data_IF_816786332895
#
_entry.id   IF_816786332895
#
_cell.length_a   1.000
_cell.length_b   1.000
_cell.length_c   1.000
_cell.angle_alpha   90.00
_cell.angle_beta   90.00
_cell.angle_gamma   90.00
#
_symmetry.space_group_name_H-M   'P 1'
#
loop_
_entity.id
_entity.type
_entity.pdbx_description
1 polymer ?
#
# COMPACT_ATOMS: atom_id res chain seq x y z
N UNK A 1 -13.53 6.36 -2.25
CA UNK A 1 -14.09 6.05 -3.53
C UNK A 1 -12.63 5.86 -4.89
N UNK A 2 -12.95 4.76 -5.86
CA UNK A 2 -12.15 4.37 -6.25
C UNK A 2 -12.53 3.79 -7.56
N UNK A 3 -12.54 3.96 -8.32
CA UNK A 3 -13.22 3.39 -10.01
C UNK A 3 -13.79 1.73 -10.47
N UNK A 4 -13.38 1.21 -9.25
CA UNK A 4 -13.30 -0.63 -8.91
C UNK A 4 -14.10 -1.27 -9.98
N UNK A 5 -15.47 -0.94 -9.77
CA UNK A 5 -16.33 -1.25 -10.34
C UNK A 5 -16.80 -1.20 -11.88
N UNK A 6 -16.61 0.09 -12.26
CA UNK A 6 -16.40 0.78 -13.49
C UNK A 6 -15.19 -0.25 -14.20
N UNK A 7 -14.03 -0.56 -13.77
CA UNK A 7 -13.07 -1.01 -14.65
C UNK A 7 -13.49 -2.30 -14.46
N UNK A 8 -14.10 -2.99 -13.39
CA UNK A 8 -14.91 -3.89 -13.93
C UNK A 8 -15.44 -4.71 -15.39
N UNK A 9 -16.11 -3.45 -15.40
CA UNK A 9 -17.09 -3.40 -16.46
C UNK A 9 -16.86 -2.71 -17.48
N UNK A 10 -15.37 -2.51 -18.02
CA UNK A 10 -14.37 -2.24 -19.52
C UNK A 10 -13.71 -3.50 -19.60
N UNK A 11 -13.80 -3.27 -21.50
CA UNK A 11 -13.23 -4.29 -22.08
C UNK A 11 -11.26 -4.36 -21.52
N UNK A 12 -11.12 -4.33 -20.61
CA UNK A 12 -9.68 -3.68 -20.64
C UNK A 12 -8.61 -4.22 -20.24
N UNK A 13 -9.06 -6.18 -19.40
CA UNK A 13 -8.31 -6.61 -18.63
C UNK A 13 -9.05 -8.12 -19.26
N UNK A 14 -7.94 -8.74 -19.48
CA UNK A 14 -8.16 -10.13 -19.88
C UNK A 14 -8.90 -11.40 -18.93
N UNK A 15 -8.67 -11.00 -17.98
CA UNK A 15 -9.63 -11.35 -16.16
C UNK A 15 -10.49 -10.64 -15.66
N UNK A 16 -11.15 -11.84 -14.90
CA UNK A 16 -11.99 -11.06 -14.25
C UNK A 16 -11.91 -10.06 -12.86
N UNK A 17 -12.30 -9.02 -12.61
CA UNK A 17 -11.98 -8.27 -11.50
C UNK A 17 -11.70 -9.14 -10.11
N UNK A 18 -12.46 -9.89 -9.77
CA UNK A 18 -12.81 -10.98 -8.82
C UNK A 18 -12.41 -12.76 -8.73
N UNK A 19 -12.07 -12.77 -7.79
CA UNK A 19 -12.45 -14.88 -7.89
C UNK A 19 -13.83 -15.10 -7.58
N UNK A 20 -14.14 -16.43 -8.00
CA UNK A 20 -15.51 -16.89 -8.18
C UNK A 20 -16.31 -16.83 -6.37
N UNK A 21 -17.29 -16.68 -6.44
CA UNK A 21 -17.70 -16.34 -4.87
C UNK A 21 -18.39 -14.90 -4.45
N UNK A 22 -18.18 -14.69 -3.17
CA UNK A 22 -18.78 -13.16 -2.67
C UNK A 22 -18.03 -12.53 -3.32
N UNK A 23 -19.60 -11.25 -3.52
CA UNK A 23 -18.50 -9.46 -3.59
C UNK A 23 -17.57 -9.00 -2.40
N UNK A 24 -16.80 -9.74 -1.69
CA UNK A 24 -16.06 -9.30 -0.70
C UNK A 24 -14.30 -8.52 -1.26
N UNK A 25 -13.57 -7.70 -0.40
CA UNK A 25 -12.37 -7.55 -0.32
C UNK A 25 -11.64 -8.37 -0.78
N UNK A 26 -12.01 -10.01 0.25
CA UNK A 26 -10.76 -10.55 -0.11
C UNK A 26 -10.92 -11.70 -1.64
N UNK A 27 -11.79 -10.98 -2.11
CA UNK A 27 -12.12 -12.17 -3.22
C UNK A 27 -11.30 -10.87 -4.58
N UNK A 28 -11.21 -9.47 -4.14
CA UNK A 28 -10.52 -8.86 -4.98
C UNK A 28 -9.46 -9.74 -5.69
N UNK A 29 -8.89 -9.62 -6.99
CA UNK A 29 -7.80 -9.54 -7.25
C UNK A 29 -6.44 -8.09 -7.41
N UNK A 30 -5.47 -8.37 -7.19
CA UNK A 30 -4.47 -7.61 -6.52
C UNK A 30 -4.23 -6.59 -7.96
N UNK A 31 -4.28 -6.97 -9.25
CA UNK A 31 -3.80 -6.18 -10.49
C UNK A 31 -5.17 -5.61 -10.24
N UNK A 32 -6.71 -5.50 -10.55
CA UNK A 32 -8.10 -4.71 -10.57
C UNK A 32 -7.53 -3.54 -8.95
N UNK A 33 -7.23 -4.42 -7.45
CA UNK A 33 -7.17 -3.26 -6.76
C UNK A 33 -6.18 -2.18 -6.41
N UNK A 34 -5.26 -2.58 -6.94
CA UNK A 34 -3.76 -1.48 -7.51
C UNK A 34 -4.53 -0.49 -8.18
N UNK A 35 -4.66 -1.15 -8.90
CA UNK A 35 -5.24 -0.45 -10.62
C UNK A 35 -6.13 0.72 -10.18
N UNK A 36 -7.20 0.50 -9.30
CA UNK A 36 -8.11 1.46 -9.02
C UNK A 36 -7.64 2.66 -8.25
N UNK A 37 -6.73 2.22 -6.99
CA UNK A 37 -6.23 3.35 -6.54
C UNK A 37 -5.18 4.26 -7.35
N UNK A 38 -4.60 3.61 -8.55
CA UNK A 38 -3.74 4.12 -9.18
C UNK A 38 -4.22 5.15 -10.11
N UNK A 39 -5.78 5.04 -10.47
CA UNK A 39 -6.80 6.14 -11.22
C UNK A 39 -7.31 6.89 -10.51
N UNK A 40 -7.23 6.88 -9.07
CA UNK A 40 -7.85 8.07 -8.75
C UNK A 40 -6.53 8.78 -7.46
N UNK A 41 -5.42 8.36 -7.72
CA UNK A 41 -4.16 8.99 -7.29
C UNK A 41 -3.92 9.01 -5.67
N UNK A 42 -4.66 8.26 -5.41
CA UNK A 42 -4.53 8.19 -3.91
C UNK A 42 -3.34 6.81 -3.52
N UNK A 43 -3.02 6.29 -4.26
CA UNK A 43 -2.55 4.73 -3.81
C UNK A 43 -2.10 4.14 -2.75
N UNK A 44 -3.57 3.68 -2.07
CA UNK A 44 -3.76 3.43 -0.86
C UNK A 44 -3.02 1.81 -0.89
N UNK A 45 -2.97 1.35 -1.20
CA UNK A 45 -2.30 0.10 -1.26
C UNK A 45 -0.28 -0.06 -0.70
N UNK A 46 0.28 0.95 -1.26
CA UNK A 46 1.57 1.49 -1.21
C UNK A 46 2.16 1.75 -0.36
N UNK A 47 0.93 2.72 1.21
CA UNK A 47 1.02 3.45 2.03
C UNK A 47 0.67 3.19 3.00
N UNK A 48 -0.76 2.66 3.08
CA UNK A 48 -1.72 2.17 4.13
C UNK A 48 -1.07 1.29 4.90
N UNK A 49 -0.90 1.76 6.22
CA UNK A 49 -0.74 1.51 7.93
C UNK A 49 0.57 1.37 8.51
N UNK A 50 1.88 2.16 6.96
CA UNK A 50 2.80 2.74 7.31
C UNK A 50 3.46 3.41 8.44
N UNK A 51 2.01 4.42 8.49
CA UNK A 51 2.85 5.76 9.10
C UNK A 51 2.09 5.30 10.86
N UNK A 52 0.87 4.73 10.74
CA UNK A 52 0.37 4.10 12.20
C UNK A 52 1.38 3.17 12.58
N UNK A 53 2.02 2.02 12.23
CA UNK A 53 2.77 1.25 12.28
C UNK A 53 4.19 2.29 12.95
N UNK A 54 4.62 3.02 11.88
CA UNK A 54 5.41 3.68 12.90
C UNK A 54 5.73 4.42 13.90
N UNK A 55 4.00 4.68 13.76
CA UNK A 55 3.50 5.81 14.83
C UNK A 55 3.80 5.15 16.28
N UNK A 56 2.72 3.81 16.24
CA UNK A 56 2.80 3.18 17.36
C UNK A 56 3.72 2.66 17.62
N UNK A 57 4.93 2.56 16.94
CA UNK A 57 6.23 1.57 17.33
C UNK A 57 6.91 2.83 18.23
N UNK A 58 7.12 3.83 17.33
CA UNK A 58 7.47 5.32 18.57
C UNK A 58 6.93 5.40 19.87
N UNK A 59 5.84 5.38 19.59
CA UNK A 59 5.01 5.74 21.26
C UNK A 59 5.59 4.71 22.03
N UNK A 60 5.63 3.32 21.67
CA UNK A 60 5.74 2.07 22.64
C UNK A 60 7.55 2.80 23.39
N UNK A 61 8.41 2.60 21.99
CA UNK A 61 9.88 2.26 22.06
C UNK A 61 10.58 4.01 22.73
N UNK A 62 9.83 4.63 22.03
CA UNK A 62 10.52 6.36 22.32
C UNK A 62 11.45 6.66 21.70
N UNK A 63 12.61 7.58 22.05
CA UNK A 63 13.77 7.61 21.50
C UNK A 63 14.54 6.55 21.17
N UNK A 64 14.35 5.35 21.85
CA UNK A 64 15.55 4.24 21.64
C UNK A 64 14.93 3.42 20.00
N UNK A 65 13.42 3.55 20.30
CA UNK A 65 12.58 3.57 18.88
C UNK A 65 13.06 4.16 17.54
N UNK A 66 13.45 5.39 17.62
CA UNK A 66 13.71 6.81 17.06
C UNK A 66 14.86 6.32 16.38
N UNK A 67 15.83 6.39 16.98
CA UNK A 67 17.35 5.76 16.86
C UNK A 67 17.57 4.55 16.26
N UNK A 68 16.57 3.67 16.50
CA UNK A 68 17.12 2.56 15.96
C UNK A 68 16.36 2.73 14.15
N UNK A 69 15.04 3.21 13.91
CA UNK A 69 14.37 3.29 12.46
C UNK A 69 15.72 4.20 12.05
N UNK A 70 16.06 5.22 12.49
CA UNK A 70 17.09 5.83 11.39
C UNK A 70 18.49 5.23 11.25
N UNK A 71 18.95 4.09 12.05
CA UNK A 71 19.84 3.72 11.70
C UNK A 71 19.67 2.45 10.89
N UNK A 72 17.79 1.82 11.13
CA UNK A 72 17.61 0.93 9.89
C UNK A 72 17.90 1.56 8.49
N UNK A 73 17.18 2.76 8.87
CA UNK A 73 17.31 3.52 7.44
C UNK A 73 18.60 3.93 6.50
N UNK A 74 19.84 4.16 7.64
CA UNK A 74 21.21 4.42 6.94
C UNK A 74 21.50 3.30 6.53
N UNK A 75 21.43 2.09 7.38
CA UNK A 75 22.50 0.89 7.56
C UNK A 75 21.77 -0.53 6.87
N UNK A 76 20.67 -0.43 6.82
CA UNK A 76 19.92 -1.74 6.37
C UNK A 76 19.23 -1.30 5.27
N UNK A 77 19.91 -2.28 3.93
CA UNK A 77 18.98 -1.78 2.82
C UNK A 77 17.20 -1.96 2.25
N UNK A 78 17.39 -3.42 2.83
CA UNK A 78 15.55 -3.98 2.91
C UNK A 78 14.81 -2.77 3.51
N UNK A 79 15.22 -1.83 4.48
CA UNK A 79 14.27 -1.73 5.17
C UNK A 79 14.30 0.11 4.48
N UNK A 80 15.13 0.40 4.06
CA UNK A 80 15.50 1.72 3.41
C UNK A 80 14.71 1.67 2.03
N UNK A 81 14.60 0.54 1.60
CA UNK A 81 14.44 0.21 -0.06
C UNK A 81 12.93 0.28 0.26
N UNK A 82 12.17 -0.53 1.39
CA UNK A 82 10.58 -0.59 1.60
C UNK A 82 10.26 1.05 2.49
N UNK A 83 11.08 2.22 2.87
CA UNK A 83 10.65 3.35 3.13
C UNK A 83 10.77 3.88 1.33
N UNK A 84 12.04 3.93 0.67
CA UNK A 84 11.91 4.58 -0.43
C UNK A 84 10.52 4.07 -1.55
N UNK A 85 10.20 2.60 -1.18
CA UNK A 85 8.78 2.56 -1.98
C UNK A 85 7.75 3.31 -1.61
N UNK A 86 7.82 3.36 -0.11
CA UNK A 86 6.06 4.39 0.37
C UNK A 86 6.53 5.71 0.22
N UNK A 87 7.45 6.36 0.44
CA UNK A 87 7.77 7.55 0.11
C UNK A 87 7.68 8.01 -1.65
N UNK A 88 7.87 7.30 -2.56
CA UNK A 88 7.55 7.18 -3.77
C UNK A 88 6.20 6.86 -4.00
N UNK A 89 5.47 6.10 -3.17
CA UNK A 89 4.01 6.38 -3.61
C UNK A 89 2.80 7.47 -3.19
N UNK A 90 3.51 8.07 -2.25
CA UNK A 90 3.36 9.59 -1.54
C UNK A 90 3.26 10.38 -2.16
N UNK A 91 4.20 10.35 -2.82
CA UNK A 91 4.86 11.73 -4.10
C UNK A 91 3.74 11.18 -5.24
N UNK A 92 3.51 10.78 -5.90
CA UNK A 92 2.54 11.01 -6.87
C UNK A 92 1.14 10.83 -6.28
#
# INVERSE_FOLDING_TARGET
ASPLEEIGLLNIGSRPTRRFGARTLADLRAIPWVFAWTQNRHFVPGWYGVGSGVATFLEVRGARGEALLKRMFADFRLFRLIIDEVEKTLAY
#
